data_IF_293444276151
#
_entry.id   IF_293444276151
#
_cell.length_a   1.000
_cell.length_b   1.000
_cell.length_c   1.000
_cell.angle_alpha   90.00
_cell.angle_beta   90.00
_cell.angle_gamma   90.00
#
_symmetry.space_group_name_H-M   'P 1'
#
loop_
_entity.id
_entity.type
_entity.pdbx_description
1 polymer ?
#
# COMPACT_ATOMS: atom_id res chain seq x y z
N UNK A 1 1.07 8.76 33.60
CA UNK A 1 2.35 8.93 33.45
C UNK A 1 1.90 8.42 31.39
N UNK A 2 1.16 9.37 30.60
CA UNK A 2 1.02 8.97 29.21
C UNK A 2 2.36 9.31 28.64
N UNK A 3 2.60 7.65 28.62
CA UNK A 3 3.72 6.83 28.03
C UNK A 3 3.51 7.55 26.90
N UNK A 4 4.31 8.12 25.66
CA UNK A 4 3.92 8.32 24.61
C UNK A 4 4.03 7.29 24.03
N UNK A 5 3.48 5.79 23.28
CA UNK A 5 3.76 4.68 22.23
C UNK A 5 4.44 5.17 21.14
N UNK A 6 5.29 4.95 20.92
CA UNK A 6 6.36 5.17 19.86
C UNK A 6 6.91 3.51 19.49
N UNK A 7 7.08 3.51 17.92
CA UNK A 7 7.44 2.24 17.30
C UNK A 7 9.20 2.46 17.82
N UNK A 8 9.55 1.10 17.76
CA UNK A 8 10.94 1.47 18.34
C UNK A 8 12.04 1.61 16.85
N UNK A 9 13.01 2.08 17.40
CA UNK A 9 14.20 2.72 16.39
C UNK A 9 13.62 3.59 15.51
N UNK A 10 12.47 4.17 15.43
CA UNK A 10 11.64 4.92 14.80
C UNK A 10 12.79 6.44 13.76
N UNK A 11 13.94 6.72 14.33
CA UNK A 11 15.15 7.22 13.96
C UNK A 11 15.56 6.95 13.06
N UNK A 12 15.82 5.09 12.87
CA UNK A 12 16.81 4.44 11.71
C UNK A 12 15.90 3.44 11.42
N UNK A 13 14.86 3.14 11.79
CA UNK A 13 13.49 2.73 10.50
C UNK A 13 12.65 3.53 9.79
N UNK A 14 12.49 3.43 8.97
CA UNK A 14 10.89 3.82 8.00
C UNK A 14 10.16 3.48 8.67
N UNK A 15 8.79 3.65 9.09
CA UNK A 15 7.60 2.83 9.18
C UNK A 15 6.90 3.25 8.24
N UNK A 16 6.05 2.49 7.50
CA UNK A 16 4.65 2.54 6.91
C UNK A 16 3.93 1.95 7.81
N UNK A 17 2.70 2.73 7.43
CA UNK A 17 1.64 2.25 8.51
C UNK A 17 0.23 1.84 7.52
N UNK A 18 0.27 0.76 7.17
CA UNK A 18 -1.30 0.41 6.62
C UNK A 18 -2.72 0.11 7.66
N UNK A 19 -3.47 1.77 7.55
CA UNK A 19 -4.49 1.41 8.21
C UNK A 19 -5.83 1.48 7.73
N UNK A 20 -6.01 0.18 8.54
CA UNK A 20 -7.62 -0.94 7.98
C UNK A 20 -8.18 -0.39 9.09
N UNK A 21 -8.55 0.96 9.34
CA UNK A 21 -9.40 1.75 10.24
C UNK A 21 -10.58 2.63 9.27
N UNK A 22 -11.37 2.75 10.30
CA UNK A 22 -12.88 3.45 9.53
C UNK A 22 -12.94 4.74 9.99
N UNK A 23 -12.84 5.73 8.82
CA UNK A 23 -12.73 7.38 9.01
C UNK A 23 -11.55 7.81 9.54
N UNK A 24 -10.39 7.11 8.86
CA UNK A 24 -8.56 7.49 9.47
C UNK A 24 -8.75 8.98 9.48
N UNK A 25 -9.31 10.16 8.64
CA UNK A 25 -9.58 11.13 8.69
C UNK A 25 -9.54 11.96 9.88
N UNK A 26 -10.12 11.37 11.33
CA UNK A 26 -10.74 11.80 12.48
C UNK A 26 -9.21 11.98 13.09
N UNK A 27 -8.39 11.00 12.95
CA UNK A 27 -7.45 11.30 14.03
C UNK A 27 -5.56 10.78 13.28
N UNK A 28 -5.36 11.56 12.17
CA UNK A 28 -4.43 10.58 11.46
C UNK A 28 -2.97 11.06 12.08
N UNK A 29 -2.94 12.37 12.91
CA UNK A 29 -1.94 13.17 13.68
C UNK A 29 -1.26 11.54 14.68
N UNK A 30 -2.14 11.02 15.43
CA UNK A 30 -1.63 10.40 16.20
C UNK A 30 -0.71 9.05 15.68
N UNK A 31 -0.84 8.37 14.30
CA UNK A 31 -0.02 7.77 13.55
C UNK A 31 1.21 8.56 13.22
N UNK A 32 1.42 9.99 13.18
CA UNK A 32 2.68 10.42 12.83
C UNK A 32 3.55 10.53 13.95
N UNK A 33 2.68 10.90 15.04
CA UNK A 33 3.28 10.84 16.81
C UNK A 33 4.05 9.50 17.14
N UNK A 34 3.23 8.43 16.54
CA UNK A 34 3.78 7.20 17.26
C UNK A 34 4.81 6.80 16.35
N UNK A 35 5.37 7.58 14.90
CA UNK A 35 6.84 7.45 14.34
C UNK A 35 6.35 6.67 12.66
N UNK A 36 4.94 7.13 12.26
CA UNK A 36 4.91 6.64 11.18
C UNK A 36 5.88 7.80 9.77
N UNK A 37 6.43 6.80 9.24
CA UNK A 37 7.01 7.74 7.71
C UNK A 37 5.99 7.99 6.85
N UNK A 38 5.27 7.18 6.45
CA UNK A 38 4.05 6.74 5.55
C UNK A 38 3.31 6.34 5.74
N UNK A 39 2.10 6.50 5.37
CA UNK A 39 0.73 6.25 5.65
C UNK A 39 -0.04 5.34 4.89
N UNK A 40 -0.68 4.22 4.92
CA UNK A 40 -1.52 3.35 3.68
C UNK A 40 -2.91 3.74 4.03
N UNK A 41 -3.79 4.29 3.10
CA UNK A 41 -5.13 3.87 3.84
C UNK A 41 -6.57 3.82 2.84
N UNK A 42 -7.10 3.18 3.20
CA UNK A 42 -8.29 2.28 2.35
C UNK A 42 -9.64 3.50 1.85
N UNK A 43 -9.58 3.02 0.60
CA UNK A 43 -9.97 4.46 -0.19
C UNK A 43 -11.61 4.23 0.52
N UNK A 44 -11.97 3.46 0.75
CA UNK A 44 -13.31 2.96 0.97
C UNK A 44 -13.76 3.03 3.20
N UNK A 45 -13.05 3.61 3.51
CA UNK A 45 -12.12 3.87 5.07
C UNK A 45 -13.12 5.00 4.92
N UNK A 46 -12.67 6.11 4.07
CA UNK A 46 -12.72 7.42 4.23
C UNK A 46 -14.08 7.79 3.77
N UNK A 47 -14.47 8.67 4.97
CA UNK A 47 -15.68 8.81 5.04
C UNK A 47 -16.00 10.55 4.28
N UNK A 48 -14.96 11.24 4.86
CA UNK A 48 -15.01 12.58 4.37
C UNK A 48 -13.55 12.97 3.37
N UNK A 49 -13.72 13.27 1.75
CA UNK A 49 -12.49 13.08 1.19
C UNK A 49 -11.68 14.66 1.22
N UNK A 50 -12.87 15.61 1.73
CA UNK A 50 -12.54 16.95 2.27
C UNK A 50 -11.21 17.04 3.06
N UNK A 51 -12.03 16.92 4.32
CA UNK A 51 -11.61 16.63 5.65
C UNK A 51 -10.13 15.63 5.52
N UNK A 52 -10.08 14.39 4.83
CA UNK A 52 -9.22 14.07 4.61
C UNK A 52 -8.15 14.52 4.24
N UNK A 53 -7.93 15.03 3.44
CA UNK A 53 -7.03 15.86 2.62
C UNK A 53 -6.39 17.03 2.70
N UNK A 54 -7.65 17.79 3.52
CA UNK A 54 -7.01 19.17 4.31
C UNK A 54 -6.00 18.53 5.67
N UNK A 55 -6.55 16.98 6.91
CA UNK A 55 -5.70 16.43 7.28
C UNK A 55 -4.32 16.09 7.11
N UNK A 56 -4.63 14.83 5.78
CA UNK A 56 -2.96 14.11 5.37
C UNK A 56 -2.11 15.59 4.60
N UNK A 57 -2.48 16.36 4.29
CA UNK A 57 -1.36 17.17 3.77
C UNK A 57 -0.88 18.16 4.83
N UNK A 58 -1.92 18.16 6.14
CA UNK A 58 -0.79 18.92 6.93
C UNK A 58 -0.18 18.79 7.33
N UNK A 59 0.00 16.83 7.38
CA UNK A 59 1.41 16.14 8.00
C UNK A 59 2.35 16.34 7.69
N UNK A 60 2.61 16.67 6.67
CA UNK A 60 3.69 16.40 5.42
C UNK A 60 4.23 15.04 5.71
N UNK A 61 3.86 14.25 5.98
CA UNK A 61 4.49 12.59 5.44
C UNK A 61 3.83 11.98 4.16
N UNK A 62 4.15 11.36 3.99
CA UNK A 62 4.26 10.61 2.04
C UNK A 62 2.89 9.41 3.11
N UNK A 63 2.11 9.05 1.64
CA UNK A 63 0.62 8.70 2.08
C UNK A 63 0.44 7.81 0.70
N UNK A 64 -0.07 7.52 0.82
CA UNK A 64 -0.35 6.02 -0.34
C UNK A 64 -2.43 5.93 0.19
N UNK A 65 -2.89 5.73 -1.37
CA UNK A 65 -4.76 5.77 -1.29
C UNK A 65 -4.79 3.82 -1.65
N UNK A 66 -4.86 3.22 -0.74
CA UNK A 66 -5.11 1.67 -1.17
C UNK A 66 -6.67 1.08 -1.31
N UNK A 67 -6.94 -0.01 -2.65
CA UNK A 67 -8.00 -0.14 -3.30
C UNK A 67 -8.30 -1.61 -3.14
N UNK A 68 -9.47 -2.19 -3.00
CA UNK A 68 -9.89 -3.69 -3.31
C UNK A 68 -9.57 -3.72 -4.51
N UNK A 69 -9.82 -4.88 -5.04
CA UNK A 69 -10.28 -5.31 -6.30
C UNK A 69 -11.36 -4.80 -6.71
N UNK A 70 -12.23 -5.23 -5.89
CA UNK A 70 -14.36 -4.48 -5.85
C UNK A 70 -14.10 -2.90 -6.25
N UNK A 71 -12.97 -2.00 -6.02
CA UNK A 71 -13.38 -0.93 -5.73
C UNK A 71 -13.08 -0.25 -7.61
N UNK A 72 -13.99 0.96 -8.25
CA UNK A 72 -14.03 1.32 -9.40
C UNK A 72 -12.95 2.58 -8.93
N UNK A 73 -11.65 2.25 -9.23
CA UNK A 73 -10.64 3.33 -9.10
C UNK A 73 -10.81 4.71 -9.68
N UNK A 74 -11.15 4.57 -10.63
CA UNK A 74 -11.97 5.98 -11.63
C UNK A 74 -12.90 6.89 -11.23
N UNK A 75 -13.14 6.51 -9.94
CA UNK A 75 -14.18 7.06 -8.80
C UNK A 75 -13.36 8.24 -8.27
N UNK A 76 -11.79 7.64 -7.80
CA UNK A 76 -10.86 8.23 -6.79
C UNK A 76 -9.93 8.63 -7.43
N UNK A 77 -9.67 9.98 -8.75
CA UNK A 77 -9.20 10.00 -9.22
C UNK A 77 -8.36 11.11 -8.86
N UNK A 78 -9.10 12.36 -8.46
CA UNK A 78 -8.52 13.04 -7.51
C UNK A 78 -7.62 12.83 -6.48
N UNK A 79 -7.75 11.75 -5.59
CA UNK A 79 -7.78 11.13 -4.53
C UNK A 79 -6.00 10.86 -4.28
N UNK A 80 -6.13 9.70 -5.87
CA UNK A 80 -4.76 9.01 -7.11
C UNK A 80 -3.80 9.86 -7.08
N UNK A 81 -4.38 11.36 -7.93
CA UNK A 81 -3.77 12.43 -8.30
C UNK A 81 -2.65 13.05 -7.52
N UNK A 82 -2.98 12.99 -6.34
CA UNK A 82 -2.95 13.66 -5.37
C UNK A 82 -1.92 12.75 -4.28
N UNK A 83 -2.25 11.38 -4.32
CA UNK A 83 -0.91 10.51 -3.65
C UNK A 83 0.14 10.06 -3.96
N UNK A 84 1.16 9.98 -2.84
CA UNK A 84 2.50 9.75 -3.29
C UNK A 84 2.56 8.59 -3.79
N UNK A 85 1.72 7.32 -3.73
CA UNK A 85 1.83 6.51 -4.34
C UNK A 85 -0.05 5.56 -4.19
N UNK A 86 0.02 4.64 -4.95
CA UNK A 86 -1.19 3.88 -5.27
C UNK A 86 -0.93 2.48 -5.19
N UNK A 87 -2.02 1.89 -3.40
CA UNK A 87 -1.47 0.31 -3.49
C UNK A 87 -2.77 -0.62 -3.82
N UNK A 88 -2.52 -1.46 -4.21
CA UNK A 88 -3.76 -2.04 -4.80
C UNK A 88 -3.72 -3.61 -4.29
N UNK A 89 -4.91 -3.85 -3.42
CA UNK A 89 -4.79 -5.49 -2.82
C UNK A 89 -5.25 -6.21 -3.76
N UNK A 90 -3.58 -7.12 -3.58
CA UNK A 90 -4.23 -8.56 -4.82
C UNK A 90 -4.75 -9.59 -4.37
N UNK A 91 -5.68 -9.26 -3.58
CA UNK A 91 -6.87 -10.59 -2.53
C UNK A 91 -8.18 -9.91 -2.50
N UNK A 92 -9.13 -10.57 -2.41
CA UNK A 92 -10.62 -10.43 -2.30
C UNK A 92 -10.81 -9.86 -0.63
N UNK A 93 -10.69 -10.46 0.02
CA UNK A 93 -10.75 -10.63 1.59
C UNK A 93 -9.44 -10.49 2.56
N UNK A 94 -8.97 -8.81 2.88
CA UNK A 94 -8.70 -8.49 2.81
C UNK A 94 -8.56 -8.84 4.57
N UNK A 95 -6.68 -8.41 5.18
CA UNK A 95 -6.97 -8.73 6.33
C UNK A 95 -6.61 -10.35 7.09
N UNK A 96 -6.74 -11.68 5.48
CA UNK A 96 -6.49 -12.39 6.11
C UNK A 96 -4.97 -13.23 4.70
N UNK A 97 -3.97 -13.90 5.33
CA UNK A 97 -3.29 -14.13 4.74
C UNK A 97 -3.35 -15.72 3.90
N UNK A 98 -2.32 -16.06 2.76
CA UNK A 98 -2.10 -17.01 2.25
C UNK A 98 -3.13 -17.05 0.89
N UNK A 99 -4.22 -16.22 0.21
CA UNK A 99 -5.38 -16.16 -0.52
C UNK A 99 -4.21 -16.12 -1.66
N UNK A 100 -5.40 -16.83 -2.76
CA UNK A 100 -4.78 -16.79 -4.25
C UNK A 100 -4.91 -15.34 -4.70
N UNK A 101 -3.87 -15.07 -5.63
CA UNK A 101 -4.21 -13.76 -6.35
C UNK A 101 -5.02 -13.55 -6.92
N UNK A 102 -5.94 -12.13 -6.98
CA UNK A 102 -7.05 -11.35 -7.69
C UNK A 102 -5.87 -11.05 -8.67
N UNK A 103 -6.69 -11.49 -10.32
CA UNK A 103 -5.91 -11.14 -11.70
C UNK A 103 -7.15 -9.23 -11.74
N UNK A 104 -7.98 -9.14 -11.14
CA UNK A 104 -9.02 -7.99 -11.25
C UNK A 104 -7.67 -6.83 -11.25
N UNK A 105 -6.56 -6.61 -10.66
CA UNK A 105 -5.32 -5.93 -10.13
C UNK A 105 -4.95 -5.46 -10.94
N UNK A 106 -4.92 -6.63 -12.58
CA UNK A 106 -4.03 -6.44 -13.83
C UNK A 106 -4.78 -4.94 -14.27
N UNK A 107 -6.05 -5.24 -14.36
CA UNK A 107 -7.37 -3.87 -15.09
C UNK A 107 -7.37 -2.76 -14.25
N UNK A 108 -6.96 -2.66 -13.06
CA UNK A 108 -6.98 -1.40 -11.79
C UNK A 108 -5.83 -0.89 -11.88
N UNK A 109 -4.40 -1.47 -12.05
CA UNK A 109 -3.23 -0.83 -12.64
C UNK A 109 -3.00 -0.36 -13.77
N UNK A 110 -4.03 -0.63 -15.17
CA UNK A 110 -4.42 -0.06 -16.07
C UNK A 110 -4.85 1.45 -15.77
N UNK A 111 -5.91 1.17 -15.20
CA UNK A 111 -6.52 2.59 -14.95
C UNK A 111 -5.95 3.25 -14.14
N UNK A 112 -5.55 3.00 -13.62
CA UNK A 112 -4.66 4.04 -12.78
C UNK A 112 -3.60 4.73 -12.97
N UNK A 113 -2.30 4.14 -14.62
CA UNK A 113 -1.54 4.70 -15.51
C UNK A 113 -2.47 5.68 -16.40
N UNK A 114 -3.70 5.86 -16.40
CA UNK A 114 -4.46 6.35 -17.57
C UNK A 114 -4.68 7.40 -16.37
N UNK A 115 -4.91 7.22 -15.54
CA UNK A 115 -5.35 8.80 -14.38
C UNK A 115 -3.95 9.51 -13.98
N UNK A 116 -2.97 8.74 -13.41
CA UNK A 116 -1.74 9.38 -13.37
C UNK A 116 -0.64 8.73 -14.19
N UNK A 117 -0.20 9.26 -15.37
CA UNK A 117 1.28 8.37 -16.11
C UNK A 117 2.42 8.70 -14.88
N UNK A 118 2.78 7.39 -14.87
CA UNK A 118 4.41 7.62 -13.72
C UNK A 118 3.78 7.66 -12.14
N UNK A 119 2.65 6.52 -12.14
CA UNK A 119 1.93 6.35 -10.72
C UNK A 119 3.21 5.45 -10.40
N UNK A 120 3.78 5.83 -9.27
CA UNK A 120 3.94 4.52 -8.03
C UNK A 120 3.02 4.23 -8.03
N UNK A 121 3.44 2.15 -8.18
CA UNK A 121 2.05 1.36 -8.08
C UNK A 121 2.51 0.20 -7.15
N UNK A 122 2.02 0.00 -5.75
CA UNK A 122 2.14 -1.16 -4.93
C UNK A 122 1.30 -2.37 -5.02
N UNK A 123 1.34 -3.17 -4.79
CA UNK A 123 0.97 -4.66 -4.60
C UNK A 123 0.68 -5.11 -3.40
N UNK A 124 -0.54 -5.82 -2.86
CA UNK A 124 0.43 -6.35 -1.57
C UNK A 124 -1.29 -7.51 -1.50
N UNK A 125 -0.61 -8.35 -1.27
CA UNK A 125 -1.64 -10.34 -1.03
C UNK A 125 -1.47 -11.04 -2.31
N UNK A 126 -1.47 -11.94 -2.52
CA UNK A 126 -1.55 -13.10 -3.20
C UNK A 126 -0.07 -13.10 -4.41
N UNK A 127 1.12 -12.54 -3.69
CA UNK A 127 2.56 -12.11 -4.03
C UNK A 127 3.04 -13.56 -4.08
N UNK A 128 3.74 -14.21 -4.83
CA UNK A 128 4.89 -15.03 -5.61
C UNK A 128 6.05 -14.57 -6.55
N UNK A 129 6.69 -15.45 -6.54
CA UNK A 129 7.46 -14.78 -7.93
C UNK A 129 7.28 -15.27 -9.16
N UNK A 130 6.02 -15.50 -9.63
CA UNK A 130 5.81 -15.85 -10.81
C UNK A 130 4.43 -14.28 -10.77
N UNK A 131 3.08 -13.96 -10.05
CA UNK A 131 2.56 -12.78 -10.00
C UNK A 131 3.00 -11.65 -9.88
N UNK A 132 4.66 -11.81 -9.33
CA UNK A 132 5.61 -10.25 -9.16
C UNK A 132 6.05 -10.29 -10.24
N UNK A 133 6.42 -11.20 -11.22
CA UNK A 133 6.70 -11.32 -12.86
C UNK A 133 6.06 -10.66 -13.42
N UNK A 134 4.61 -10.72 -13.15
CA UNK A 134 3.60 -10.63 -14.10
C UNK A 134 3.15 -8.75 -14.11
N UNK A 135 3.28 -8.63 -12.68
CA UNK A 135 3.39 -6.90 -12.28
C UNK A 135 4.14 -6.42 -12.98
N UNK A 136 5.31 -6.93 -12.64
CA UNK A 136 6.73 -5.36 -13.19
C UNK A 136 6.48 -5.83 -14.15
N UNK A 137 6.01 -6.76 -15.27
CA UNK A 137 5.70 -6.22 -16.77
C UNK A 137 4.98 -5.21 -17.12
N UNK A 138 3.55 -5.23 -16.39
CA UNK A 138 2.46 -4.29 -16.25
C UNK A 138 3.35 -2.74 -16.17
N UNK A 139 4.46 -2.65 -15.52
CA UNK A 139 5.15 -1.73 -14.80
C UNK A 139 4.69 -1.23 -12.88
N UNK A 140 4.16 -2.49 -12.17
CA UNK A 140 4.38 -2.30 -11.15
C UNK A 140 5.49 -1.79 -10.21
N UNK A 141 5.88 -1.23 -9.55
CA UNK A 141 6.92 -0.86 -8.92
C UNK A 141 7.44 -1.65 -7.70
N UNK A 142 6.53 -1.52 -6.42
CA UNK A 142 6.46 -2.49 -5.46
C UNK A 142 5.69 -3.51 -5.15
N UNK A 143 5.96 -4.57 -4.71
CA UNK A 143 5.19 -5.74 -4.07
C UNK A 143 5.61 -5.82 -2.83
N UNK A 144 3.96 -6.41 -1.84
CA UNK A 144 4.22 -6.33 -0.70
C UNK A 144 4.40 -8.41 -0.52
N UNK A 145 5.27 -8.61 -0.06
CA UNK A 145 5.06 -10.39 0.19
C UNK A 145 5.55 -10.79 1.75
N UNK A 146 4.23 -11.08 2.53
CA UNK A 146 5.04 -11.66 3.53
C UNK A 146 5.08 -13.44 3.84
N UNK A 147 3.83 -13.94 2.88
CA UNK A 147 3.78 -15.37 3.35
C UNK A 147 4.86 -16.17 2.92
N UNK A 148 5.18 -15.85 1.42
CA UNK A 148 6.25 -16.39 0.61
C UNK A 148 7.34 -16.05 1.32
N UNK A 149 8.11 -15.24 1.78
CA UNK A 149 9.03 -14.52 2.20
C UNK A 149 9.04 -15.47 4.06
N UNK A 150 8.31 -15.37 4.73
CA UNK A 150 8.48 -16.01 5.78
C UNK A 150 8.12 -17.43 5.83
N UNK A 151 7.71 -17.93 4.92
CA UNK A 151 7.63 -19.73 4.66
C UNK A 151 8.72 -19.89 4.37
N UNK A 152 9.25 -19.11 3.34
CA UNK A 152 10.99 -19.76 2.95
C UNK A 152 12.07 -20.60 3.91
N UNK A 153 12.40 -21.29 3.53
CA UNK A 153 13.76 -22.14 4.34
C UNK A 153 14.86 -21.20 4.44
N UNK A 154 15.00 -20.24 4.00
CA UNK A 154 15.94 -19.19 3.96
C UNK A 154 15.13 -17.99 3.46
N UNK A 155 14.66 -16.63 3.83
CA UNK A 155 13.95 -15.57 3.66
C UNK A 155 14.89 -14.91 3.37
N UNK A 156 16.57 -14.49 3.63
CA UNK A 156 17.03 -13.54 2.39
C UNK A 156 16.94 -13.67 1.14
N UNK A 157 17.18 -15.58 0.72
CA UNK A 157 17.60 -15.96 -0.41
C UNK A 157 15.88 -15.44 -1.17
N UNK A 158 15.06 -15.78 -0.53
CA UNK A 158 13.57 -15.50 -1.41
C UNK A 158 13.32 -14.12 -1.67
N UNK A 159 13.47 -12.98 -0.89
CA UNK A 159 14.21 -11.63 -1.26
C UNK A 159 15.11 -10.80 -1.92
N UNK A 160 16.18 -11.92 -2.27
CA UNK A 160 16.66 -11.74 -3.90
C UNK A 160 16.20 -12.21 -4.47
N UNK A 161 15.36 -13.59 -4.46
CA UNK A 161 14.89 -13.61 -6.00
C UNK A 161 13.52 -12.98 -6.38
N UNK A 162 13.26 -12.00 -5.35
CA UNK A 162 11.95 -11.12 -5.92
C UNK A 162 12.82 -9.91 -6.39
N UNK A 163 14.03 -9.43 -5.75
CA UNK A 163 14.97 -8.52 -6.09
C UNK A 163 15.42 -8.51 -7.54
N UNK A 164 15.40 -9.82 -8.02
CA UNK A 164 15.86 -9.72 -9.43
C UNK A 164 14.86 -9.81 -10.28
N UNK A 165 13.70 -9.79 -9.56
CA UNK A 165 12.71 -9.58 -10.77
C UNK A 165 12.57 -8.51 -11.84
N UNK A 166 13.07 -7.20 -10.90
CA UNK A 166 12.90 -6.39 -10.86
C UNK A 166 14.28 -5.58 -12.19
N UNK A 167 15.14 -6.16 -12.82
CA UNK A 167 15.98 -6.24 -13.53
C UNK A 167 15.71 -6.71 -14.90
N UNK A 168 14.90 -7.27 -15.37
CA UNK A 168 14.41 -7.78 -16.59
C UNK A 168 13.96 -6.53 -17.20
#
# INVERSE_FOLDING_TARGET
MDGEIRVPCSDKIKYEFDLMVMAPETDLRKYQKLGASRLIIHADSIDNQELFLKEITSLKIEWGIAFKTSNDVKKWSDLIQKANFVQLMGIENIGYQGQTFDPRVLDQVNHIKQIKAGAIISVDGGINLETAHELAQIGVTRVVSGSVVFGANNPSVSIEDFKNISNV
#
